data_IF_784872489193
#
_entry.id   IF_784872489193
#
_cell.length_a   1.000
_cell.length_b   1.000
_cell.length_c   1.000
_cell.angle_alpha   90.00
_cell.angle_beta   90.00
_cell.angle_gamma   90.00
#
_symmetry.space_group_name_H-M   'P 1'
#
loop_
_entity.id
_entity.type
_entity.pdbx_description
1 polymer ?
#
# COMPACT_ATOMS: atom_id res chain seq x y z
N UNK A 1 16.72 -23.28 -23.88
CA UNK A 1 15.11 -23.20 -24.42
C UNK A 1 14.05 -23.36 -23.05
N UNK A 2 13.93 -24.90 -22.54
CA UNK A 2 13.21 -25.33 -21.62
C UNK A 2 13.12 -24.29 -20.45
N UNK A 3 14.66 -23.30 -19.94
CA UNK A 3 14.34 -22.25 -18.82
C UNK A 3 13.74 -21.38 -19.25
N UNK A 4 13.54 -20.83 -20.42
CA UNK A 4 13.43 -19.74 -20.69
C UNK A 4 11.78 -20.05 -20.76
N UNK A 5 10.97 -21.13 -21.26
CA UNK A 5 9.59 -21.55 -21.03
C UNK A 5 9.26 -21.37 -19.97
N UNK A 6 10.28 -22.16 -18.82
CA UNK A 6 9.56 -22.18 -17.31
C UNK A 6 9.40 -20.83 -16.69
N UNK A 7 10.35 -19.52 -16.98
CA UNK A 7 10.63 -18.40 -16.51
C UNK A 7 9.46 -17.66 -17.41
N UNK A 8 9.00 -18.11 -18.80
CA UNK A 8 7.95 -17.21 -19.49
C UNK A 8 6.53 -17.48 -18.89
N UNK A 9 6.50 -19.20 -18.71
CA UNK A 9 5.64 -19.56 -17.64
C UNK A 9 4.96 -19.19 -15.89
N UNK A 10 6.14 -18.57 -15.76
CA UNK A 10 6.38 -18.49 -14.31
C UNK A 10 5.75 -16.77 -13.98
N UNK A 11 6.47 -15.91 -14.92
CA UNK A 11 6.17 -14.37 -15.50
C UNK A 11 4.78 -14.61 -15.85
N UNK A 12 3.86 -15.28 -16.87
CA UNK A 12 2.64 -15.31 -17.13
C UNK A 12 1.88 -15.62 -15.63
N UNK A 13 1.67 -15.91 -14.91
CA UNK A 13 0.87 -16.94 -14.08
C UNK A 13 1.14 -15.71 -12.98
N UNK A 14 2.81 -14.68 -12.72
CA UNK A 14 2.55 -13.54 -12.18
C UNK A 14 1.90 -12.38 -12.17
N UNK A 15 2.32 -12.44 -13.89
CA UNK A 15 1.35 -11.12 -14.16
C UNK A 15 -0.51 -11.24 -14.38
N UNK A 16 -1.14 -13.01 -14.52
CA UNK A 16 -2.28 -12.84 -14.27
C UNK A 16 -2.53 -12.61 -12.88
N UNK A 17 -1.98 -13.02 -11.89
CA UNK A 17 -2.38 -13.26 -11.08
C UNK A 17 -2.24 -11.21 -10.36
N UNK A 18 -1.20 -11.01 -10.92
CA UNK A 18 -0.79 -9.18 -10.70
C UNK A 18 -2.73 -8.56 -11.40
N UNK A 19 -2.98 -9.08 -12.36
CA UNK A 19 -4.09 -8.37 -12.86
C UNK A 19 -5.66 -8.51 -12.20
N UNK A 20 -5.52 -10.02 -11.53
CA UNK A 20 -6.56 -10.33 -10.67
C UNK A 20 -7.07 -9.36 -9.82
N UNK A 21 -5.71 -9.38 -8.79
CA UNK A 21 -5.59 -8.74 -8.03
C UNK A 21 -5.82 -7.57 -7.49
N UNK A 22 -5.27 -6.51 -9.21
CA UNK A 22 -5.54 -5.15 -9.56
C UNK A 22 -6.84 -4.92 -10.06
N UNK A 23 -7.34 -5.96 -10.54
CA UNK A 23 -8.69 -5.72 -11.07
C UNK A 23 -9.44 -6.06 -9.57
N UNK A 24 -9.72 -6.51 -8.63
CA UNK A 24 -10.57 -6.85 -7.59
C UNK A 24 -10.33 -5.37 -6.77
N UNK A 25 -8.89 -4.70 -7.05
CA UNK A 25 -8.63 -4.10 -5.97
C UNK A 25 -9.18 -2.29 -6.44
N UNK A 26 -9.36 -2.33 -8.06
CA UNK A 26 -10.12 -1.13 -8.84
C UNK A 26 -11.39 -1.53 -8.41
N UNK A 27 -12.12 -2.65 -8.77
CA UNK A 27 -13.77 -2.90 -8.31
C UNK A 27 -13.71 -2.42 -6.95
N UNK A 28 -12.93 -2.98 -5.96
CA UNK A 28 -13.79 -2.41 -4.70
C UNK A 28 -13.69 -0.61 -4.34
N UNK A 29 -12.84 0.07 -5.37
CA UNK A 29 -12.92 1.25 -5.02
C UNK A 29 -13.66 2.07 -6.38
N UNK A 30 -14.57 2.11 -5.56
CA UNK A 30 -15.81 3.13 -6.13
C UNK A 30 -15.30 4.92 -6.61
N UNK A 31 -15.15 5.29 -6.78
CA UNK A 31 -15.51 6.93 -6.45
C UNK A 31 -16.51 7.38 -6.51
N UNK A 32 -17.22 6.57 -7.03
CA UNK A 32 -18.51 8.00 -7.91
C UNK A 32 -19.76 7.82 -6.92
N UNK A 33 -19.85 7.06 -5.46
CA UNK A 33 -20.74 6.81 -4.63
C UNK A 33 -20.19 7.83 -3.25
N UNK A 34 -18.67 8.26 -3.26
CA UNK A 34 -18.28 9.13 -2.19
C UNK A 34 -18.60 10.68 -2.60
N UNK A 35 -19.66 10.69 -2.76
CA UNK A 35 -20.21 12.42 -2.54
C UNK A 35 -19.51 12.91 -1.14
N UNK A 36 -18.29 13.16 -0.97
CA UNK A 36 -17.28 14.16 0.21
C UNK A 36 -16.07 14.72 -0.48
N UNK A 37 -16.37 16.20 -0.33
CA UNK A 37 -15.12 16.59 -0.56
C UNK A 37 -14.39 16.14 0.06
N UNK A 38 -13.08 15.70 0.02
CA UNK A 38 -11.82 15.80 0.68
C UNK A 38 -11.34 16.83 1.36
N UNK A 39 -11.55 18.00 0.68
CA UNK A 39 -11.37 19.32 1.31
C UNK A 39 -12.20 19.33 3.01
N UNK A 40 -13.52 19.35 3.27
CA UNK A 40 -14.05 19.44 4.56
C UNK A 40 -13.99 18.32 5.56
N UNK A 41 -13.61 17.63 4.89
CA UNK A 41 -13.06 15.83 5.50
C UNK A 41 -11.59 16.17 6.01
N UNK A 42 -10.55 16.93 5.93
CA UNK A 42 -9.37 17.05 6.43
C UNK A 42 -9.58 18.67 7.40
N UNK A 43 -10.46 19.00 7.38
CA UNK A 43 -10.45 20.66 8.05
C UNK A 43 -10.98 20.23 9.48
N UNK A 44 -12.06 18.80 9.62
CA UNK A 44 -12.78 18.14 10.73
C UNK A 44 -12.44 16.99 11.79
N UNK A 45 -10.86 17.06 11.36
CA UNK A 45 -10.19 15.52 11.71
C UNK A 45 -9.29 16.15 13.02
N UNK A 46 -9.51 15.39 13.92
CA UNK A 46 -8.64 15.54 15.16
C UNK A 46 -7.10 15.48 15.25
N UNK A 47 -6.59 16.02 15.93
CA UNK A 47 -4.79 15.72 15.79
C UNK A 47 -4.18 14.21 15.98
N UNK A 48 -5.01 13.41 16.73
CA UNK A 48 -5.10 12.42 16.64
C UNK A 48 -4.93 11.62 14.91
N UNK A 49 -5.91 12.03 14.47
CA UNK A 49 -6.21 11.29 12.62
C UNK A 49 -5.32 12.02 12.04
N UNK A 50 -5.27 13.41 12.09
CA UNK A 50 -4.12 13.87 11.52
C UNK A 50 -2.52 12.84 11.76
N UNK A 51 -2.11 13.19 12.61
CA UNK A 51 -1.13 12.77 13.23
C UNK A 51 -1.14 11.05 12.75
N UNK A 52 -2.03 10.59 12.71
CA UNK A 52 -2.04 8.96 11.82
C UNK A 52 -1.88 9.00 10.37
N UNK A 53 -2.79 9.87 9.92
CA UNK A 53 -2.23 10.01 8.28
C UNK A 53 -1.53 10.36 7.78
N UNK A 54 -0.50 11.14 8.54
CA UNK A 54 1.21 11.71 8.22
C UNK A 54 1.48 10.20 8.23
N UNK A 55 1.51 9.56 9.18
CA UNK A 55 2.54 8.48 9.52
C UNK A 55 2.05 7.71 8.73
N UNK A 56 1.54 7.55 7.99
CA UNK A 56 0.61 6.54 6.99
C UNK A 56 1.54 6.95 5.44
N UNK A 57 1.59 8.08 5.39
CA UNK A 57 1.93 8.99 3.95
C UNK A 57 3.46 8.80 4.38
N UNK A 58 4.52 8.85 5.36
CA UNK A 58 5.56 9.00 5.79
C UNK A 58 6.17 7.81 5.40
N UNK A 59 5.12 6.47 5.71
CA UNK A 59 5.41 5.23 5.34
C UNK A 59 5.56 4.99 4.27
N UNK A 60 4.34 5.25 3.76
CA UNK A 60 4.44 5.28 1.87
C UNK A 60 5.14 5.64 1.22
N UNK A 61 5.99 6.98 1.37
CA UNK A 61 6.97 7.46 0.55
C UNK A 61 8.52 7.04 0.73
N UNK A 62 8.23 6.65 2.29
CA UNK A 62 9.66 5.80 2.78
C UNK A 62 9.35 4.58 2.00
N UNK A 63 8.70 3.67 2.03
CA UNK A 63 8.65 2.38 1.13
C UNK A 63 9.28 2.42 -0.26
N UNK A 64 8.58 3.92 -0.56
CA UNK A 64 8.97 3.99 -2.39
C UNK A 64 10.34 4.69 -2.41
N UNK A 65 10.84 4.99 -1.68
CA UNK A 65 12.23 5.62 -1.62
C UNK A 65 13.20 4.37 -1.43
N UNK A 66 13.17 3.58 -0.67
CA UNK A 66 13.88 2.23 -0.46
C UNK A 66 13.62 1.23 -1.63
N UNK A 67 12.26 1.21 -2.21
CA UNK A 67 12.42 0.55 -3.45
C UNK A 67 12.59 1.20 -4.59
N UNK A 68 12.69 2.34 -5.22
CA UNK A 68 13.24 3.13 -6.31
C UNK A 68 14.95 3.52 -6.28
N UNK A 69 15.39 3.55 -4.64
CA UNK A 69 17.12 3.07 -4.47
C UNK A 69 17.58 2.12 -4.37
N UNK A 70 16.39 1.21 -4.64
CA UNK A 70 17.17 -0.62 -4.45
C UNK A 70 18.15 -0.58 -3.27
N UNK A 71 17.55 0.18 -2.12
CA UNK A 71 18.31 0.00 -1.05
C UNK A 71 18.34 -1.56 -0.02
N UNK A 72 18.87 -2.49 -0.15
CA UNK A 72 19.15 -3.36 0.93
C UNK A 72 18.14 -3.46 1.96
N UNK A 73 17.39 -4.47 2.00
CA UNK A 73 16.31 -4.24 3.72
C UNK A 73 16.95 -4.88 4.61
N UNK A 74 17.94 -4.24 5.77
CA UNK A 74 18.25 -4.43 6.88
C UNK A 74 17.01 -3.89 7.89
N UNK A 75 17.24 -4.93 8.96
CA UNK A 75 16.94 -5.15 10.26
C UNK A 75 15.73 -3.54 10.81
N UNK A 76 16.88 -2.51 10.60
CA UNK A 76 16.56 -1.49 11.46
C UNK A 76 15.24 -0.63 9.67
N UNK A 77 15.50 -0.79 8.79
CA UNK A 77 14.32 -0.23 7.63
C UNK A 77 13.00 -1.11 8.00
N UNK A 78 13.04 -2.25 8.27
CA UNK A 78 11.85 -3.02 8.76
C UNK A 78 11.34 -2.09 10.16
N UNK A 79 12.03 -2.12 11.07
CA UNK A 79 11.90 -1.62 12.22
C UNK A 79 11.01 -0.15 12.05
N UNK A 80 11.79 0.80 11.36
CA UNK A 80 11.08 2.63 10.88
C UNK A 80 9.52 1.84 10.33
N UNK A 81 9.82 1.02 9.55
CA UNK A 81 8.18 0.58 8.92
C UNK A 81 7.39 0.51 9.76
N UNK A 82 7.79 -0.57 10.45
CA UNK A 82 6.65 -1.28 10.98
C UNK A 82 6.37 -0.32 12.88
N UNK A 83 7.56 0.40 13.14
CA UNK A 83 6.67 1.71 14.08
C UNK A 83 6.25 2.52 13.84
N UNK A 84 6.18 3.03 11.79
CA UNK A 84 5.27 4.06 11.64
C UNK A 84 3.74 3.44 11.82
N UNK A 85 3.66 2.20 10.75
CA UNK A 85 2.56 1.18 10.52
C UNK A 85 1.66 1.38 11.71
N UNK A 86 2.53 1.01 13.32
CA UNK A 86 2.03 0.76 14.41
C UNK A 86 1.74 2.25 15.46
N UNK A 87 2.02 3.05 15.27
CA UNK A 87 1.97 4.56 15.87
C UNK A 87 0.50 4.86 15.02
N UNK A 88 0.42 4.79 13.80
CA UNK A 88 -0.80 4.70 13.18
C UNK A 88 -1.79 4.29 13.45
N UNK A 89 -1.79 2.86 13.76
CA UNK A 89 -2.79 2.23 13.98
C UNK A 89 -3.65 2.24 15.32
N UNK A 90 -2.33 2.25 16.12
CA UNK A 90 -2.70 2.75 17.53
C UNK A 90 -3.27 3.96 18.73
N UNK A 91 -3.02 5.11 17.04
CA UNK A 91 -3.40 6.33 17.48
C UNK A 91 -5.23 6.23 17.39
N UNK A 92 -5.36 5.43 15.87
CA UNK A 92 -6.40 5.31 15.63
C UNK A 92 -7.52 4.10 16.68
N UNK A 93 -6.87 3.08 17.50
CA UNK A 93 -7.55 2.61 17.99
C UNK A 93 -8.30 1.66 16.97
N UNK A 94 -7.08 1.33 16.36
CA UNK A 94 -7.95 0.36 15.10
C UNK A 94 -7.91 -1.10 15.42
N UNK A 95 -9.23 -1.30 15.38
CA UNK A 95 -9.00 -3.23 15.56
C UNK A 95 -8.78 -3.91 15.21
N UNK A 96 -7.89 -3.56 13.79
CA UNK A 96 -6.97 -4.45 12.92
C UNK A 96 -5.79 -4.02 12.53
N UNK A 97 -5.17 -3.27 13.43
CA UNK A 97 -3.28 -3.27 14.15
C UNK A 97 -2.48 -4.07 12.91
N UNK A 98 -3.31 -5.45 13.29
CA UNK A 98 -2.17 -6.46 13.45
C UNK A 98 -2.20 -7.41 11.87
N UNK A 99 -3.47 -6.70 11.05
CA UNK A 99 -3.46 -6.61 9.58
C UNK A 99 -3.13 -6.59 9.09
N UNK A 100 -2.97 -5.01 9.78
CA UNK A 100 -1.78 -3.76 8.92
C UNK A 100 -0.52 -4.25 8.88
N UNK A 101 -0.27 -4.58 9.98
CA UNK A 101 1.10 -5.01 10.44
C UNK A 101 1.95 -6.53 9.51
N UNK A 102 0.96 -6.95 9.49
CA UNK A 102 0.64 -7.94 8.43
C UNK A 102 1.12 -7.62 7.17
N UNK A 103 0.18 -6.80 6.60
CA UNK A 103 0.24 -6.45 4.82
C UNK A 103 1.59 -5.70 4.98
N UNK A 104 2.29 -4.65 6.04
CA UNK A 104 3.50 -4.46 6.29
C UNK A 104 4.29 -5.10 5.77
N UNK A 105 4.46 -6.79 6.25
CA UNK A 105 5.28 -7.32 6.49
C UNK A 105 5.44 -8.13 4.84
N UNK A 106 4.30 -7.81 4.52
CA UNK A 106 3.98 -8.45 2.77
C UNK A 106 4.45 -7.44 1.94
N UNK A 107 4.54 -6.06 2.43
CA UNK A 107 5.46 -5.27 1.70
C UNK A 107 6.96 -5.13 1.14
N UNK A 108 7.22 -5.46 2.79
CA UNK A 108 8.58 -5.29 3.11
C UNK A 108 9.50 -6.86 1.93
N UNK A 109 8.87 -7.65 2.02
CA UNK A 109 8.94 -9.12 1.77
C UNK A 109 9.19 -8.69 0.20
N UNK A 110 8.25 -8.01 -0.27
CA UNK A 110 8.06 -7.57 -2.18
C UNK A 110 9.30 -6.91 -2.48
N UNK A 111 9.41 -5.79 -1.79
CA UNK A 111 11.10 -4.71 -1.80
C UNK A 111 11.91 -5.29 -1.13
N UNK A 112 12.13 -6.30 -0.90
CA UNK A 112 13.67 -7.42 -0.74
C UNK A 112 13.52 -7.98 -2.19
N UNK A 113 12.39 -8.65 -2.40
CA UNK A 113 12.71 -9.45 -3.70
C UNK A 113 12.71 -8.24 -4.71
N UNK A 114 12.63 -7.03 -4.63
CA UNK A 114 13.43 -6.07 -5.83
C UNK A 114 14.71 -5.76 -5.48
N UNK A 115 15.05 -5.73 -4.19
CA UNK A 115 16.52 -5.73 -4.38
C UNK A 115 17.16 -6.94 -4.44
N UNK A 116 16.68 -7.91 -4.20
CA UNK A 116 17.59 -9.19 -5.12
C UNK A 116 17.42 -9.58 -6.69
N UNK A 117 16.70 -9.17 -7.17
CA UNK A 117 16.16 -9.21 -8.59
C UNK A 117 17.44 -8.32 -8.89
N UNK A 118 16.93 -6.90 -8.46
CA UNK A 118 17.98 -5.99 -8.99
C UNK A 118 19.35 -6.08 -9.04
N UNK A 119 20.03 -6.41 -7.90
CA UNK A 119 21.88 -7.20 -7.01
C UNK A 119 22.23 -8.54 -8.19
N UNK A 120 20.99 -9.49 -8.74
CA UNK A 120 21.49 -10.39 -9.42
C UNK A 120 21.53 -9.98 -10.91
N UNK A 121 21.01 -8.75 -11.18
CA UNK A 121 21.42 -8.40 -12.50
C UNK A 121 22.39 -7.89 -12.65
N UNK A 122 22.80 -6.58 -11.85
CA UNK A 122 23.97 -6.16 -11.63
C UNK A 122 24.87 -7.33 -11.35
N UNK A 123 25.14 -7.94 -10.76
CA UNK A 123 26.32 -8.37 -10.33
C UNK A 123 26.67 -10.19 -10.77
N UNK A 124 25.59 -10.90 -11.29
CA UNK A 124 25.71 -12.21 -12.01
C UNK A 124 25.45 -12.08 -13.41
N UNK A 125 24.24 -11.75 -14.24
CA UNK A 125 23.80 -11.40 -15.07
C UNK A 125 22.59 -11.06 -15.20
N UNK A 126 23.50 -9.88 -16.40
CA UNK A 126 22.15 -8.70 -17.30
C UNK A 126 20.95 -9.67 -18.30
N UNK A 127 20.10 -9.53 -17.80
CA UNK A 127 19.15 -10.06 -19.03
C UNK A 127 17.85 -8.47 -19.65
N UNK A 128 17.59 -8.59 -20.87
CA UNK A 128 16.55 -7.94 -20.74
C UNK A 128 15.09 -8.40 -20.01
N UNK A 129 14.93 -9.46 -20.21
CA UNK A 129 13.73 -10.22 -19.83
C UNK A 129 13.51 -10.11 -18.30
N UNK A 130 15.05 -10.07 -17.40
CA UNK A 130 14.59 -10.13 -15.65
C UNK A 130 14.69 -8.30 -15.58
N UNK A 131 15.04 -7.51 -16.26
CA UNK A 131 15.06 -6.43 -16.23
C UNK A 131 13.18 -5.73 -16.17
N UNK A 132 12.98 -7.00 -17.49
CA UNK A 132 11.71 -6.15 -17.57
C UNK A 132 10.70 -7.01 -16.57
N UNK A 133 10.72 -8.55 -15.64
CA UNK A 133 10.18 -8.73 -14.69
C UNK A 133 10.33 -7.82 -13.30
N UNK A 134 11.53 -7.10 -12.79
CA UNK A 134 11.87 -6.19 -12.42
C UNK A 134 11.08 -5.05 -12.21
N UNK A 135 10.89 -4.13 -13.64
CA UNK A 135 10.16 -3.21 -13.94
C UNK A 135 8.50 -3.49 -13.92
N UNK A 136 8.15 -4.82 -13.92
CA UNK A 136 6.68 -5.41 -13.74
C UNK A 136 6.47 -5.44 -12.26
N UNK A 137 7.52 -5.98 -11.46
CA UNK A 137 7.08 -5.86 -10.39
C UNK A 137 7.15 -4.93 -9.00
N UNK A 138 8.09 -3.79 -9.40
CA UNK A 138 8.20 -2.41 -9.11
C UNK A 138 6.92 -1.94 -9.23
N UNK A 139 5.99 -1.83 -10.82
CA UNK A 139 4.74 -1.43 -11.09
C UNK A 139 3.80 -2.53 -9.67
N UNK A 140 3.47 -3.63 -10.15
CA UNK A 140 2.86 -4.36 -9.01
C UNK A 140 2.81 -3.54 -7.29
N UNK A 141 4.26 -4.00 -6.85
CA UNK A 141 4.53 -2.88 -5.12
C UNK A 141 3.56 -1.35 -4.89
N UNK A 142 4.29 -0.51 -6.67
CA UNK A 142 3.33 0.76 -6.29
C UNK A 142 1.98 0.39 -6.44
N UNK A 143 1.30 -0.19 -6.77
CA UNK A 143 -0.06 -0.34 -6.70
C UNK A 143 -0.55 -1.10 -5.56
N UNK A 144 0.14 -1.69 -5.13
CA UNK A 144 0.07 -2.48 -3.93
C UNK A 144 0.45 -1.19 -2.36
N UNK A 145 1.40 -0.69 -2.43
CA UNK A 145 1.63 0.56 -1.37
C UNK A 145 0.35 1.41 -1.61
N UNK A 146 0.08 2.08 -2.60
CA UNK A 146 -0.95 2.68 -3.29
C UNK A 146 -2.20 2.78 -2.45
N UNK A 147 -2.50 0.98 -2.57
CA UNK A 147 -3.97 1.00 -2.22
C UNK A 147 -3.61 0.60 -0.55
N UNK A 148 -2.65 0.49 0.03
CA UNK A 148 -2.35 0.46 1.67
C UNK A 148 -2.73 1.84 1.66
N UNK A 149 -2.26 2.71 1.49
CA UNK A 149 -2.35 4.17 1.78
C UNK A 149 -4.08 4.28 1.72
N UNK A 150 -4.03 4.21 0.22
CA UNK A 150 -5.76 4.51 0.53
C UNK A 150 -6.38 3.99 1.08
N UNK A 151 -6.88 2.79 1.54
CA UNK A 151 -7.02 1.88 2.31
C UNK A 151 -6.94 2.68 4.24
N UNK A 152 -5.66 2.77 4.28
CA UNK A 152 -5.39 3.47 5.46
C UNK A 152 -6.04 5.16 5.59
N UNK A 153 -6.33 5.88 5.35
CA UNK A 153 -6.89 6.93 4.86
C UNK A 153 -8.29 7.05 4.78
N UNK A 154 -8.88 6.40 4.53
CA UNK A 154 -10.59 5.59 4.35
C UNK A 154 -10.70 4.89 6.19
N UNK A 155 -10.03 4.57 6.30
CA UNK A 155 -10.26 4.06 7.64
C UNK A 155 -10.41 5.01 8.64
N UNK A 156 -8.88 6.13 8.64
CA UNK A 156 -9.27 7.51 8.92
C UNK A 156 -10.37 8.17 8.96
N UNK A 157 -11.03 8.30 7.63
CA UNK A 157 -11.58 9.06 7.21
C UNK A 157 -13.54 8.61 7.62
N UNK A 158 -13.57 7.59 7.71
CA UNK A 158 -14.81 7.01 8.40
C UNK A 158 -15.00 6.94 10.22
N UNK A 159 -13.35 7.46 10.55
CA UNK A 159 -13.51 7.39 11.96
C UNK A 159 -13.93 8.66 12.40
N UNK A 160 -13.83 10.03 11.38
CA UNK A 160 -14.14 11.12 12.02
C UNK A 160 -15.49 11.64 11.82
N UNK A 161 -15.62 11.93 13.27
CA UNK A 161 -16.98 12.06 13.79
C UNK A 161 -18.17 12.89 12.98
N UNK A 162 -17.59 13.45 11.78
CA UNK A 162 -18.18 14.74 10.84
C UNK A 162 -18.59 14.14 9.72
N UNK A 163 -18.16 12.57 9.11
CA UNK A 163 -18.91 12.01 8.67
C UNK A 163 -20.41 10.39 9.08
N UNK A 164 -19.70 11.03 10.59
CA UNK A 164 -20.81 10.08 10.95
C UNK A 164 -22.06 10.91 11.69
N UNK A 165 -22.03 12.59 11.80
CA UNK A 165 -22.81 12.82 12.08
C UNK A 165 -23.56 13.74 10.18
N UNK A 166 -23.05 13.77 9.11
CA UNK A 166 -23.58 14.26 8.22
C UNK A 166 -24.90 12.75 7.91
N UNK A 167 -24.49 11.57 8.18
CA UNK A 167 -25.66 10.60 7.67
C UNK A 167 -26.60 10.43 9.15
N UNK A 168 -26.19 10.89 10.36
CA UNK A 168 -27.43 10.84 11.63
C UNK A 168 -28.40 12.06 11.22
N UNK A 169 -27.86 13.12 11.06
CA UNK A 169 -28.52 14.61 10.90
C UNK A 169 -29.83 14.20 9.95
N UNK A 170 -29.31 13.77 8.88
CA UNK A 170 -30.05 13.00 7.72
C UNK A 170 -31.49 12.37 7.65
N UNK A 171 -31.39 11.03 8.61
CA UNK A 171 -31.85 9.97 8.97
C UNK A 171 -33.15 10.92 10.08
N UNK A 172 -32.73 11.85 10.72
CA UNK A 172 -33.61 13.01 11.81
C UNK A 172 -34.25 13.79 11.64
N UNK A 173 -34.04 14.36 10.05
CA UNK A 173 -34.92 15.06 8.93
C UNK A 173 -35.82 14.28 7.86
N UNK A 174 -36.11 13.34 8.33
CA UNK A 174 -36.84 12.33 7.02
C UNK A 174 -37.73 11.25 8.68
N UNK A 175 -37.82 11.94 9.17
CA UNK A 175 -38.79 10.88 10.14
C UNK A 175 -40.12 11.79 10.82
#
# INVERSE_FOLDING_TARGET
>A
MENVLYFASVGLIVLISLYAILKILIKKFNPEESKVNIYGILQGMKNTEIISLSCSIVSYIFLLYIMASFIDLNLYIALISLSLTLISGLLIKNKKVIINLLLDLISLGGIKLVYLIHDYIINEYYSVWMLLLLVFLMIFLLLYLSYTLLKNIKNVVIRNKYVRKGGKDENKKRS
#
